data_IF_486212461670
#
_entry.id   IF_486212461670
#
_cell.length_a   1.000
_cell.length_b   1.000
_cell.length_c   1.000
_cell.angle_alpha   90.00
_cell.angle_beta   90.00
_cell.angle_gamma   90.00
#
_symmetry.space_group_name_H-M   'P 1'
#
loop_
_entity.id
_entity.type
_entity.pdbx_description
1 polymer ?
#
# COMPACT_ATOMS: atom_id res chain seq x y z
N UNK A 1 -5.56 3.10 -13.23
CA UNK A 1 -4.24 4.07 -13.45
C UNK A 1 -4.30 5.23 -12.24
N UNK A 2 -3.05 5.29 -11.96
CA UNK A 2 -2.73 6.26 -10.63
C UNK A 2 -2.72 7.42 -12.04
N UNK A 3 -3.91 8.75 -11.44
CA UNK A 3 -4.08 9.97 -11.81
C UNK A 3 -3.12 11.11 -11.48
N UNK A 4 -3.14 10.88 -10.31
CA UNK A 4 -2.29 11.96 -9.88
C UNK A 4 -1.62 11.36 -8.56
N UNK A 5 -0.17 12.05 -8.29
CA UNK A 5 0.52 11.54 -7.19
C UNK A 5 0.73 12.37 -6.54
N UNK A 6 1.14 12.82 -4.69
CA UNK A 6 1.21 13.87 -4.14
C UNK A 6 2.41 13.46 -3.01
N UNK A 7 3.32 13.18 -2.82
CA UNK A 7 4.65 13.56 -2.12
C UNK A 7 4.38 14.55 -0.27
N UNK A 8 3.95 14.52 0.75
CA UNK A 8 3.56 15.22 1.48
C UNK A 8 4.60 14.91 2.60
N UNK A 9 4.88 16.50 3.43
CA UNK A 9 5.47 15.89 4.60
C UNK A 9 4.56 16.36 5.74
N UNK A 10 4.04 14.98 6.98
CA UNK A 10 2.88 15.00 7.83
C UNK A 10 2.90 16.51 8.64
N UNK A 11 3.99 16.56 8.67
CA UNK A 11 4.68 17.64 10.36
C UNK A 11 3.96 19.15 9.55
N UNK A 12 4.28 19.28 8.84
CA UNK A 12 4.12 20.56 8.36
C UNK A 12 2.79 21.09 7.38
N UNK A 13 2.43 19.65 6.56
CA UNK A 13 0.89 19.60 5.27
C UNK A 13 1.88 20.32 4.21
N UNK A 14 3.00 20.28 4.21
CA UNK A 14 3.44 20.68 2.87
C UNK A 14 3.45 20.01 1.58
N UNK A 15 3.13 20.08 0.62
CA UNK A 15 2.86 19.39 -0.36
C UNK A 15 4.54 19.60 -1.06
N UNK A 16 5.22 18.63 -1.27
CA UNK A 16 7.08 18.69 -1.22
C UNK A 16 7.26 18.19 -3.36
N UNK A 17 6.29 17.52 -3.67
CA UNK A 17 6.11 17.38 -4.93
C UNK A 17 4.66 16.46 -5.70
N UNK A 18 4.15 17.31 -6.51
CA UNK A 18 3.04 16.57 -7.21
C UNK A 18 3.67 16.05 -8.59
N UNK A 19 2.69 14.81 -8.44
CA UNK A 19 2.45 14.91 -10.47
C UNK A 19 1.41 14.53 -10.89
N UNK A 20 1.04 14.64 -12.35
CA UNK A 20 -0.29 14.27 -12.80
C UNK A 20 -0.16 13.51 -14.09
N UNK A 21 -0.79 12.50 -14.07
CA UNK A 21 -0.35 11.32 -15.40
C UNK A 21 -1.96 11.31 -16.02
N UNK A 22 -3.13 11.85 -15.27
CA UNK A 22 -4.55 11.69 -15.84
C UNK A 22 -5.12 13.13 -15.82
N UNK A 23 -6.62 12.93 -15.72
CA UNK A 23 -7.19 13.86 -15.75
C UNK A 23 -7.79 14.33 -14.44
N UNK A 24 -7.39 13.65 -13.07
CA UNK A 24 -7.73 14.40 -11.80
C UNK A 24 -6.81 15.88 -11.61
N UNK A 25 -7.79 16.08 -11.61
CA UNK A 25 -7.15 17.97 -11.13
C UNK A 25 -7.69 18.49 -9.83
N UNK A 26 -7.04 18.17 -9.04
CA UNK A 26 -7.19 18.37 -7.54
C UNK A 26 -5.67 19.19 -7.42
N UNK A 27 -6.41 20.74 -6.38
CA UNK A 27 -5.20 21.50 -6.08
C UNK A 27 -4.17 20.97 -5.03
N UNK A 28 -3.05 20.56 -4.98
CA UNK A 28 -2.02 20.20 -4.29
C UNK A 28 -1.86 20.58 -2.77
N UNK A 29 -2.37 22.04 -2.70
CA UNK A 29 -2.17 22.66 -1.10
C UNK A 29 -3.68 22.11 -0.44
N UNK A 30 -4.73 22.02 -1.35
CA UNK A 30 -6.35 21.68 -0.68
C UNK A 30 -5.92 20.08 -0.48
N UNK A 31 -5.34 19.18 -1.30
CA UNK A 31 -5.11 17.53 -0.90
C UNK A 31 -4.25 17.49 0.08
N UNK A 32 -3.20 18.21 0.54
CA UNK A 32 -2.27 18.28 1.24
C UNK A 32 -2.86 17.99 2.65
N UNK A 33 -3.30 19.56 2.42
CA UNK A 33 -4.56 20.05 3.91
C UNK A 33 -5.56 19.14 4.53
N UNK A 34 -5.87 17.89 3.35
CA UNK A 34 -6.66 17.44 4.16
C UNK A 34 -6.65 16.19 4.40
N UNK A 35 -5.74 15.95 3.38
CA UNK A 35 -4.52 14.40 4.13
C UNK A 35 -4.27 14.56 5.16
N UNK A 36 -3.33 15.37 5.43
CA UNK A 36 -2.84 15.82 6.61
C UNK A 36 -4.04 16.29 8.11
N UNK A 37 -4.86 16.69 7.85
CA UNK A 37 -6.09 16.33 8.77
C UNK A 37 -6.71 15.10 9.15
N UNK A 38 -6.85 14.85 8.05
CA UNK A 38 -7.45 13.19 8.47
C UNK A 38 -6.37 12.11 9.15
N UNK A 39 -5.23 12.68 8.63
CA UNK A 39 -3.93 11.51 9.29
C UNK A 39 -3.91 11.70 10.50
N UNK A 40 -4.06 13.20 11.11
CA UNK A 40 -3.76 13.47 12.59
C UNK A 40 -5.12 13.23 13.14
N UNK A 41 -6.64 13.68 12.56
CA UNK A 41 -7.42 12.85 13.30
C UNK A 41 -7.26 11.25 13.36
N UNK A 42 -7.08 10.37 12.93
CA UNK A 42 -6.81 8.98 12.51
C UNK A 42 -5.94 8.71 14.01
N UNK A 43 -4.87 9.88 13.91
CA UNK A 43 -4.11 9.12 15.07
C UNK A 43 -4.40 9.38 16.08
N UNK A 44 -5.66 10.42 16.29
CA UNK A 44 -6.24 10.37 17.95
C UNK A 44 -7.48 9.63 18.13
N UNK A 45 -8.09 8.48 17.23
CA UNK A 45 -8.85 8.32 16.89
C UNK A 45 -8.79 6.42 17.52
N UNK A 46 -7.50 6.14 16.82
CA UNK A 46 -6.73 4.64 17.64
C UNK A 46 -5.44 4.56 17.59
N UNK A 47 -5.14 3.82 18.51
CA UNK A 47 -3.43 3.50 18.24
C UNK A 47 -3.48 2.03 17.22
N UNK A 48 -2.51 2.82 16.28
CA UNK A 48 -2.08 1.44 15.55
C UNK A 48 -3.04 1.66 14.05
N UNK A 49 -4.39 2.07 13.91
CA UNK A 49 -5.20 1.73 12.43
C UNK A 49 -4.74 3.09 11.89
N UNK A 50 -4.02 2.52 10.55
CA UNK A 50 -3.80 3.85 9.77
C UNK A 50 -4.69 3.82 8.47
N UNK A 51 -5.30 5.11 8.19
CA UNK A 51 -6.18 5.21 6.72
C UNK A 51 -4.99 4.83 5.35
N UNK A 52 -5.20 3.58 5.15
CA UNK A 52 -4.55 3.32 3.73
C UNK A 52 -5.33 4.06 2.34
N UNK A 53 -6.71 4.04 2.38
CA UNK A 53 -7.65 4.03 0.93
C UNK A 53 -8.66 4.58 1.57
N UNK A 54 -9.09 6.11 0.82
CA UNK A 54 -10.46 7.14 1.17
C UNK A 54 -11.24 6.57 -0.08
N UNK A 55 -12.28 6.39 -0.14
CA UNK A 55 -13.61 6.32 -0.93
C UNK A 55 -13.96 7.69 -1.53
N UNK A 56 -14.18 8.25 -2.47
CA UNK A 56 -14.29 9.37 -3.48
C UNK A 56 -15.53 9.03 -3.94
N UNK A 57 -16.36 8.05 -4.30
CA UNK A 57 -17.27 7.73 -5.18
C UNK A 57 -16.59 7.71 -6.58
N UNK A 58 -16.09 8.98 -7.43
CA UNK A 58 -15.44 8.71 -8.53
C UNK A 58 -14.23 8.29 -8.28
N UNK A 59 -13.40 8.27 -7.88
CA UNK A 59 -12.23 7.74 -7.79
C UNK A 59 -11.62 7.15 -6.16
N UNK A 60 -10.53 6.57 -5.93
CA UNK A 60 -10.02 6.17 -4.51
C UNK A 60 -8.83 7.12 -4.23
N UNK A 61 -8.37 7.45 -2.76
CA UNK A 61 -7.21 7.91 -2.71
C UNK A 61 -6.42 6.59 -1.57
N UNK A 62 -5.69 6.39 -2.52
CA UNK A 62 -4.34 5.58 -1.86
C UNK A 62 -3.32 6.17 -1.28
N UNK A 63 -2.85 5.87 -0.05
CA UNK A 63 -2.06 6.21 0.90
C UNK A 63 -1.01 5.57 1.53
N UNK A 64 0.02 5.68 1.32
CA UNK A 64 1.51 5.06 2.11
C UNK A 64 2.07 6.67 3.46
N UNK A 65 2.21 6.36 4.24
CA UNK A 65 2.55 6.44 5.40
C UNK A 65 4.25 6.21 5.71
N UNK A 66 5.31 6.90 5.74
CA UNK A 66 6.49 6.10 6.06
C UNK A 66 7.15 7.35 7.21
N UNK A 67 7.48 7.13 8.31
CA UNK A 67 8.43 8.33 9.04
C UNK A 67 7.51 9.31 9.16
N UNK A 68 7.49 10.56 8.66
CA UNK A 68 6.98 12.07 8.39
C UNK A 68 6.33 12.22 6.98
N UNK A 69 6.69 10.99 5.95
CA UNK A 69 6.48 11.12 4.57
C UNK A 69 4.99 10.13 4.30
N UNK A 70 4.21 11.41 4.17
CA UNK A 70 3.00 10.95 3.28
C UNK A 70 2.94 10.73 1.65
N UNK A 71 3.24 9.46 1.05
CA UNK A 71 2.69 9.22 -0.09
C UNK A 71 1.53 9.15 -0.38
N UNK A 72 0.60 9.91 -1.51
CA UNK A 72 -1.15 9.94 -1.93
C UNK A 72 -1.01 9.88 -3.48
N UNK A 73 -2.01 8.64 -3.90
CA UNK A 73 -2.39 8.88 -5.14
C UNK A 73 -3.98 9.16 -5.17
N UNK A 74 -4.49 9.68 -6.56
CA UNK A 74 -5.77 9.32 -6.82
C UNK A 74 -5.51 7.91 -7.59
N UNK A 75 -6.28 6.92 -7.79
CA UNK A 75 -6.32 5.97 -8.36
C UNK A 75 -8.35 5.73 -8.84
N UNK A 76 -8.01 5.17 -10.49
CA UNK A 76 -9.29 5.32 -11.00
C UNK A 76 -10.04 3.67 -9.79
N UNK A 77 -11.89 3.58 -9.76
CA UNK A 77 -12.07 3.04 -8.54
C UNK A 77 -11.82 1.29 -9.79
N UNK A 78 -11.93 0.96 -10.56
CA UNK A 78 -11.80 -0.05 -11.38
C UNK A 78 -10.20 -0.65 -11.37
N UNK A 79 -8.74 0.16 -10.90
CA UNK A 79 -7.59 -0.44 -10.30
C UNK A 79 -7.67 -1.44 -9.14
N UNK A 80 -6.58 -1.94 -9.02
CA UNK A 80 -6.10 -2.74 -8.12
C UNK A 80 -5.57 -1.88 -7.16
N UNK A 81 -5.85 -1.78 -5.82
CA UNK A 81 -5.73 -0.86 -4.70
C UNK A 81 -3.81 -1.39 -4.00
N UNK A 82 -4.35 -2.84 -4.07
CA UNK A 82 -3.22 -3.15 -3.33
C UNK A 82 -1.98 -2.98 -4.23
N UNK A 83 -2.13 -3.07 -5.82
CA UNK A 83 -0.98 -2.95 -6.71
C UNK A 83 -0.62 -1.66 -6.85
N UNK A 84 -1.27 -0.53 -6.41
CA UNK A 84 -1.34 1.13 -6.44
C UNK A 84 -0.89 1.19 -4.79
N UNK A 85 -1.31 0.56 -4.06
CA UNK A 85 -0.33 0.54 -2.93
C UNK A 85 0.92 0.38 -2.29
N UNK A 86 1.35 -0.66 -3.35
CA UNK A 86 2.74 -1.32 -3.18
C UNK A 86 3.86 -0.39 -3.81
N UNK A 87 2.87 0.33 -4.82
CA UNK A 87 3.68 1.26 -5.89
C UNK A 87 4.24 2.14 -5.12
N UNK A 88 3.15 3.06 -4.05
CA UNK A 88 2.69 3.96 -2.98
C UNK A 88 4.29 3.41 -1.94
N UNK A 89 4.30 2.73 -1.66
CA UNK A 89 5.64 2.16 -0.50
C UNK A 89 6.94 2.08 -1.44
N UNK A 90 7.09 1.67 -2.30
CA UNK A 90 8.33 1.73 -3.04
C UNK A 90 8.43 3.45 -2.94
N UNK A 91 7.83 3.87 -3.85
CA UNK A 91 8.17 5.67 -3.91
C UNK A 91 8.62 6.06 -2.25
N UNK A 92 7.56 6.04 -1.40
CA UNK A 92 8.09 6.02 0.10
C UNK A 92 9.50 5.82 0.71
N UNK A 93 9.65 4.66 0.58
CA UNK A 93 11.09 4.01 0.83
C UNK A 93 12.13 4.89 0.33
N UNK A 94 12.10 4.79 -1.03
CA UNK A 94 13.38 5.34 -2.61
C UNK A 94 13.13 6.90 -1.53
N UNK A 95 11.77 8.00 -2.09
CA UNK A 95 12.30 9.07 -1.16
C UNK A 95 12.50 9.09 0.33
N UNK A 96 11.64 8.48 0.86
CA UNK A 96 12.75 8.54 2.63
C UNK A 96 14.15 8.52 2.59
N UNK A 97 14.86 7.42 1.93
CA UNK A 97 16.14 6.92 1.70
C UNK A 97 17.03 7.96 1.00
N UNK A 98 16.45 8.50 0.28
CA UNK A 98 17.24 9.29 -0.67
C UNK A 98 17.47 10.79 0.10
N UNK A 99 16.44 11.70 0.91
CA UNK A 99 16.23 12.00 1.31
C UNK A 99 16.43 12.86 2.81
N UNK A 100 16.79 11.55 3.66
CA UNK A 100 16.63 11.22 4.93
C UNK A 100 17.59 12.33 5.90
N UNK A 101 18.85 12.91 5.33
CA UNK A 101 19.43 13.87 6.01
C UNK A 101 18.56 15.33 5.36
N UNK A 102 18.22 15.47 4.74
CA UNK A 102 17.20 17.04 4.40
C UNK A 102 15.90 17.02 5.25
N UNK A 103 14.94 15.73 5.41
CA UNK A 103 14.12 15.36 6.06
C UNK A 103 13.92 16.01 7.42
N UNK A 104 15.30 15.83 7.91
CA UNK A 104 15.69 15.76 9.63
C UNK A 104 15.34 17.41 9.81
N UNK A 105 16.74 18.24 8.88
CA UNK A 105 16.43 19.98 9.13
C UNK A 105 15.26 20.62 8.10
N UNK A 106 14.54 19.73 7.46
CA UNK A 106 14.02 20.95 5.81
C UNK A 106 14.21 22.24 6.65
N UNK A 107 14.25 23.21 5.52
CA UNK A 107 13.74 24.78 6.22
C UNK A 107 12.96 25.21 4.94
N UNK A 108 12.11 23.99 4.64
CA UNK A 108 10.89 24.26 3.49
C UNK A 108 11.35 25.02 2.19
N UNK A 109 12.93 24.92 1.58
CA UNK A 109 13.09 24.90 0.34
C UNK A 109 12.67 23.52 -0.21
N UNK A 110 11.41 23.56 -1.47
CA UNK A 110 11.31 22.45 -2.15
C UNK A 110 12.19 21.85 -3.81
N UNK A 111 13.00 23.23 -3.93
CA UNK A 111 14.00 22.56 -4.67
C UNK A 111 14.82 21.06 -5.37
N UNK A 112 15.15 20.45 -3.88
CA UNK A 112 15.63 19.41 -3.86
C UNK A 112 15.13 18.21 -4.48
N UNK A 113 13.82 18.42 -4.23
CA UNK A 113 12.92 17.27 -4.65
C UNK A 113 12.69 17.44 -6.03
N UNK A 114 12.72 17.98 -6.64
CA UNK A 114 12.15 18.04 -8.38
C UNK A 114 13.13 17.22 -9.03
N UNK A 115 14.67 17.15 -8.58
CA UNK A 115 14.93 15.56 -8.86
C UNK A 115 14.70 14.59 -9.11
N UNK A 116 13.73 14.06 -8.11
CA UNK A 116 12.58 12.79 -7.38
C UNK A 116 11.76 13.10 -9.04
N UNK A 117 10.87 13.88 -9.46
CA UNK A 117 10.50 13.37 -10.58
C UNK A 117 10.69 12.50 -11.41
N UNK A 118 11.59 12.76 -12.21
CA UNK A 118 12.10 11.29 -13.32
C UNK A 118 12.35 10.04 -12.65
N UNK A 119 12.63 9.74 -11.31
CA UNK A 119 12.32 8.50 -10.27
C UNK A 119 11.31 7.97 -10.29
N UNK A 120 10.01 9.21 -9.74
CA UNK A 120 9.21 8.71 -9.39
C UNK A 120 8.21 8.43 -11.09
N UNK A 121 8.71 9.16 -12.31
CA UNK A 121 7.79 8.50 -13.62
C UNK A 121 8.22 7.09 -13.75
N UNK A 122 9.25 6.93 -13.44
CA UNK A 122 10.03 5.38 -13.81
C UNK A 122 9.10 4.49 -12.33
N UNK A 123 9.30 4.82 -11.28
CA UNK A 123 8.82 3.62 -10.04
C UNK A 123 6.80 3.35 -10.59
N UNK A 124 6.72 4.73 -11.20
CA UNK A 124 4.72 4.90 -11.83
C UNK A 124 4.65 4.16 -13.01
N UNK A 125 5.75 4.18 -13.73
CA UNK A 125 5.83 4.07 -15.19
C UNK A 125 4.56 4.93 -15.94
N UNK A 126 4.83 6.13 -15.28
CA UNK A 126 4.26 7.17 -16.06
C UNK A 126 2.43 7.25 -15.31
N UNK A 127 2.06 6.52 -14.63
CA UNK A 127 1.14 6.55 -14.04
C UNK A 127 0.73 5.33 -14.23
N UNK A 128 1.15 4.27 -14.86
CA UNK A 128 0.20 2.93 -15.57
C UNK A 128 0.72 1.78 -14.14
N UNK A 129 0.48 2.00 -12.97
CA UNK A 129 0.23 1.45 -11.83
C UNK A 129 -0.38 -0.30 -11.94
N UNK A 130 -1.13 -0.62 -12.92
CA UNK A 130 -1.90 -1.34 -13.40
C UNK A 130 -0.90 -2.43 -13.98
N UNK A 131 -0.01 -2.31 -14.56
CA UNK A 131 0.91 -3.36 -15.25
C UNK A 131 1.85 -3.73 -13.95
N UNK A 132 1.52 -3.71 -12.96
CA UNK A 132 2.63 -3.79 -11.63
C UNK A 132 1.69 -5.56 -11.78
N UNK A 133 2.41 -6.15 -11.42
CA UNK A 133 2.12 -7.87 -11.23
C UNK A 133 1.38 -7.90 -9.46
N UNK A 134 0.17 -7.88 -9.37
CA UNK A 134 -0.38 -8.76 -8.04
C UNK A 134 0.21 -9.67 -8.07
N UNK A 135 0.81 -10.04 -6.48
CA UNK A 135 1.78 -11.30 -5.90
C UNK A 135 0.18 -11.34 -5.13
N UNK A 136 0.11 -13.11 -5.20
CA UNK A 136 -1.04 -13.64 -4.78
C UNK A 136 -0.41 -14.97 -3.86
N UNK A 137 -0.93 -15.40 -2.92
CA UNK A 137 -0.47 -16.35 -2.22
C UNK A 137 -1.23 -18.02 -3.15
N UNK A 138 -0.15 -19.01 -3.25
CA UNK A 138 -0.52 -20.21 -4.20
C UNK A 138 0.03 -21.52 -3.26
N UNK A 139 -0.91 -21.93 -3.10
CA UNK A 139 -0.46 -23.32 -2.59
C UNK A 139 -0.26 -24.69 -3.48
N UNK A 140 1.29 -24.62 -2.81
CA UNK A 140 2.17 -25.95 -3.50
C UNK A 140 0.97 -27.41 -3.63
N UNK A 141 0.38 -27.63 -2.47
CA UNK A 141 -0.87 -28.86 -2.66
C UNK A 141 -1.79 -28.26 -1.81
N UNK A 142 -2.43 -29.36 -1.32
CA UNK A 142 -3.61 -29.82 -0.27
C UNK A 142 -3.15 -29.85 0.66
N UNK A 143 -3.71 -28.70 1.50
CA UNK A 143 -3.48 -29.10 3.05
C UNK A 143 -4.94 -29.64 3.60
N UNK A 144 -3.93 -30.76 4.63
CA UNK A 144 -5.40 -31.40 4.88
C UNK A 144 -5.62 -30.88 6.80
N UNK A 145 -7.24 -31.32 6.54
CA UNK A 145 -7.77 -31.05 8.04
C UNK A 145 -7.02 -31.81 9.25
N UNK A 146 -6.23 -33.25 8.99
CA UNK A 146 -5.95 -33.52 9.94
C UNK A 146 -4.67 -32.85 10.33
N UNK A 147 -4.19 -31.95 9.86
CA UNK A 147 -2.62 -31.11 10.27
C UNK A 147 -3.20 -30.78 11.32
N UNK A 148 -4.44 -29.85 11.54
CA UNK A 148 -5.08 -28.97 12.70
C UNK A 148 -5.34 -30.02 14.16
N UNK A 149 -5.92 -31.45 13.60
CA UNK A 149 -6.39 -32.27 14.69
C UNK A 149 -5.10 -32.74 14.91
N UNK A 150 -3.79 -32.69 14.57
CA UNK A 150 -2.08 -33.27 15.34
C UNK A 150 -1.69 -32.34 15.94
N UNK A 151 -2.38 -30.96 15.73
CA UNK A 151 -1.38 -29.80 16.66
C UNK A 151 -0.13 -29.22 15.46
N UNK A 152 -0.25 -29.45 14.50
CA UNK A 152 0.93 -29.13 13.57
C UNK A 152 0.52 -27.61 12.83
N UNK A 153 -1.09 -27.09 12.97
CA UNK A 153 -1.29 -25.96 12.46
C UNK A 153 -2.38 -25.77 13.16
N UNK A 154 -2.94 -24.40 13.93
CA UNK A 154 -4.14 -23.94 13.89
C UNK A 154 -5.25 -23.48 12.84
N UNK A 155 -6.32 -23.60 13.44
CA UNK A 155 -7.62 -23.74 12.42
C UNK A 155 -7.19 -21.78 11.85
N UNK A 156 -6.86 -21.09 11.80
CA UNK A 156 -6.63 -19.86 11.56
C UNK A 156 -5.97 -20.22 10.14
N UNK A 157 -5.02 -20.21 10.21
CA UNK A 157 -3.61 -20.39 9.40
C UNK A 157 -4.19 -21.91 8.32
N UNK A 158 -5.09 -22.71 8.76
CA UNK A 158 -5.99 -23.70 7.77
C UNK A 158 -6.77 -23.01 7.14
N UNK A 159 -7.84 -22.24 7.60
CA UNK A 159 -8.82 -21.52 6.55
C UNK A 159 -8.07 -20.22 5.55
N UNK A 160 -6.99 -19.47 6.38
CA UNK A 160 -5.89 -18.87 4.96
C UNK A 160 -5.58 -20.02 4.46
N UNK A 161 -4.97 -21.00 4.20
CA UNK A 161 -4.60 -22.29 3.69
C UNK A 161 -5.86 -22.10 2.50
N UNK A 162 -6.95 -22.48 2.95
CA UNK A 162 -7.63 -23.06 1.65
C UNK A 162 -8.26 -21.82 0.90
N UNK A 163 -7.84 -20.39 0.82
CA UNK A 163 -8.48 -19.08 0.25
C UNK A 163 -6.45 -18.71 -0.79
N UNK A 164 -5.99 -20.04 -0.57
CA UNK A 164 -4.39 -19.66 -0.82
C UNK A 164 -4.42 -19.75 -2.06
N UNK A 165 -5.48 -19.78 -3.17
CA UNK A 165 -5.60 -20.58 -5.01
C UNK A 165 -5.04 -19.88 -5.88
N UNK A 166 -3.97 -18.43 -5.41
CA UNK A 166 -3.30 -18.15 -6.61
C UNK A 166 -4.32 -16.96 -7.50
N UNK A 167 -5.36 -16.24 -6.37
CA UNK A 167 -6.51 -15.45 -7.18
C UNK A 167 -6.46 -14.15 -5.81
N UNK A 168 -6.26 -14.45 -4.72
CA UNK A 168 -6.71 -13.68 -3.75
C UNK A 168 -5.54 -13.35 -3.36
N UNK A 169 -5.16 -11.48 -3.02
CA UNK A 169 -4.25 -11.01 -2.36
C UNK A 169 -4.48 -11.30 -0.28
N UNK A 170 -2.96 -11.53 -0.23
CA UNK A 170 -3.64 -11.12 1.54
C UNK A 170 -4.59 -10.02 2.38
N UNK A 171 -4.78 -9.32 1.22
CA UNK A 171 -6.36 -8.08 1.76
C UNK A 171 -7.53 -8.82 1.74
N UNK A 172 -7.65 -9.31 0.89
CA UNK A 172 -8.84 -9.94 0.21
C UNK A 172 -9.15 -11.34 0.70
N UNK A 173 -8.47 -11.84 1.24
CA UNK A 173 -8.20 -13.31 1.85
C UNK A 173 -8.55 -12.51 3.60
N UNK A 174 -7.98 -11.84 3.67
CA UNK A 174 -8.48 -10.98 5.42
C UNK A 174 -10.02 -10.41 5.93
N UNK A 175 -10.26 -9.94 4.14
CA UNK A 175 -11.68 -9.04 3.84
C UNK A 175 -12.65 -10.67 4.22
N UNK A 176 -12.54 -11.51 3.16
CA UNK A 176 -13.39 -12.43 3.27
C UNK A 176 -13.52 -13.39 4.77
N UNK A 177 -12.39 -13.85 5.17
CA UNK A 177 -12.96 -14.61 6.21
C UNK A 177 -12.79 -13.96 7.60
N UNK A 178 -13.04 -12.15 7.75
CA UNK A 178 -12.58 -11.28 8.55
C UNK A 178 -11.97 -11.13 9.60
N UNK A 179 -10.99 -11.72 8.96
CA UNK A 179 -9.68 -12.04 10.14
C UNK A 179 -8.57 -10.37 10.01
N UNK A 180 -7.90 -10.19 11.32
CA UNK A 180 -7.13 -9.06 10.99
C UNK A 180 -5.90 -9.31 9.95
N UNK A 181 -5.50 -8.04 9.30
CA UNK A 181 -4.55 -8.50 8.57
C UNK A 181 -2.90 -9.22 9.31
N UNK A 182 -2.50 -8.78 10.02
CA UNK A 182 -2.14 -9.11 11.19
C UNK A 182 -1.70 -10.50 11.22
N UNK A 183 -3.37 -11.38 11.30
CA UNK A 183 -3.24 -12.80 11.61
C UNK A 183 -3.28 -13.60 10.11
N UNK A 184 -3.72 -12.55 9.66
CA UNK A 184 -3.43 -13.31 7.96
C UNK A 184 -1.80 -13.10 7.34
N UNK A 185 -1.22 -12.35 7.50
CA UNK A 185 0.29 -12.30 7.29
C UNK A 185 0.85 -13.22 8.21
N UNK A 186 0.56 -13.70 9.64
CA UNK A 186 0.94 -14.35 10.44
C UNK A 186 0.86 -16.23 9.96
N UNK A 187 -0.26 -16.51 9.55
CA UNK A 187 -0.37 -17.57 8.78
C UNK A 187 0.18 -18.07 7.14
N UNK A 188 -0.05 -16.82 6.53
CA UNK A 188 0.75 -16.84 5.22
C UNK A 188 2.54 -17.03 5.62
N UNK A 189 3.28 -16.48 6.89
CA UNK A 189 4.42 -17.04 7.11
C UNK A 189 4.83 -18.09 7.42
N UNK A 190 3.85 -18.79 8.36
CA UNK A 190 3.95 -20.18 8.54
C UNK A 190 3.92 -20.90 7.70
N UNK A 191 2.84 -20.96 6.39
CA UNK A 191 2.49 -21.71 5.53
C UNK A 191 3.83 -21.45 4.56
N UNK A 192 4.88 -20.54 4.49
CA UNK A 192 5.79 -20.30 3.94
C UNK A 192 7.42 -21.27 4.41
N UNK A 193 7.27 -21.09 5.93
CA UNK A 193 7.67 -21.83 6.66
C UNK A 193 7.99 -23.09 6.36
N UNK A 194 6.76 -23.95 6.45
CA UNK A 194 6.70 -25.04 6.13
C UNK A 194 6.42 -25.56 4.99
N UNK A 195 7.15 -24.63 4.11
CA UNK A 195 7.24 -24.93 2.48
C UNK A 195 6.36 -25.10 1.12
N UNK A 196 4.92 -24.78 2.02
CA UNK A 196 3.57 -25.24 1.60
C UNK A 196 2.89 -24.36 0.65
N UNK A 197 3.41 -22.85 0.32
CA UNK A 197 3.29 -21.62 0.01
C UNK A 197 4.31 -21.06 -1.12
N UNK A 198 3.50 -20.72 -2.31
CA UNK A 198 4.59 -20.05 -3.07
C UNK A 198 3.66 -18.78 -3.45
N UNK A 199 4.96 -17.80 -3.87
CA UNK A 199 4.38 -16.77 -4.26
C UNK A 199 3.59 -16.18 -5.87
N UNK A 200 2.60 -16.30 -6.82
CA UNK A 200 2.44 -16.05 -7.66
C UNK A 200 2.04 -14.71 -8.34
N UNK A 201 3.04 -14.66 -9.43
CA UNK A 201 2.40 -13.03 -10.15
C UNK A 201 1.46 -13.24 -10.68
N UNK A 202 -0.14 -12.47 -10.74
CA UNK A 202 -1.05 -12.13 -11.61
C UNK A 202 -0.98 -11.20 -12.54
N UNK A 203 -0.29 -10.79 -13.55
CA UNK A 203 -0.69 -9.68 -14.48
C UNK A 203 -2.17 -10.57 -15.34
N UNK A 204 -2.76 -9.63 -15.53
CA UNK A 204 -3.63 -9.23 -17.17
C UNK A 204 -2.69 -9.41 -18.45
#
# INVERSE_FOLDING_TARGET
>A
MIQALYILIADSGLCVLDRKYGQADMDPNLISGFLTALIQFGRELSEGNRVHVIDFGAFDICLSLKENVIVAATVDKTDDKNAAMAVLADVNNKFVSKYETILVNWDGNLEPFDVFTSELDEITKNGKASELKTIVPLLKGKVSSMLVRLGQMNQQTYDVAQMCKGKLTAVDIADQLGFKMKDVQKALHTLEDLKMLEWKEIGE
#
